data_IF_324525825324
#
_entry.id   IF_324525825324
#
_cell.length_a   1.000
_cell.length_b   1.000
_cell.length_c   1.000
_cell.angle_alpha   90.00
_cell.angle_beta   90.00
_cell.angle_gamma   90.00
#
_symmetry.space_group_name_H-M   'P 1'
#
loop_
_entity.id
_entity.type
_entity.pdbx_description
1 polymer ?
#
# COMPACT_ATOMS: atom_id res chain seq x y z
N UNK A 1 -11.98 -12.51 6.25
CA UNK A 1 -10.88 -11.29 5.96
C UNK A 1 -10.95 -11.30 4.86
N UNK A 2 -10.78 -12.77 3.61
CA UNK A 2 -10.84 -12.82 2.63
C UNK A 2 -11.89 -12.17 1.26
N UNK A 3 -13.28 -12.95 2.09
CA UNK A 3 -14.83 -11.82 1.40
C UNK A 3 -14.24 -10.07 1.45
N UNK A 4 -14.01 -9.77 2.66
CA UNK A 4 -14.01 -8.36 2.44
C UNK A 4 -13.32 -7.73 1.97
N UNK A 5 -11.87 -8.07 1.87
CA UNK A 5 -11.58 -7.45 0.51
C UNK A 5 -11.70 -8.31 -0.50
N UNK A 6 -12.68 -9.03 -1.23
CA UNK A 6 -12.82 -8.97 -2.75
C UNK A 6 -13.79 -8.05 -2.61
N UNK A 7 -14.83 -7.89 -2.26
CA UNK A 7 -16.33 -6.56 -1.80
C UNK A 7 -15.34 -5.48 -2.35
N UNK A 8 -14.03 -4.85 -1.44
CA UNK A 8 -14.16 -3.74 -1.39
C UNK A 8 -13.58 -3.05 -3.14
N UNK A 9 -14.10 -1.96 -3.47
CA UNK A 9 -14.37 -1.67 -5.06
C UNK A 9 -12.28 -1.30 -5.11
N UNK A 10 -12.14 -1.07 -6.63
CA UNK A 10 -10.67 -0.50 -6.83
C UNK A 10 -10.75 0.91 -6.07
N UNK A 11 -11.61 1.52 -6.56
CA UNK A 11 -12.03 2.80 -6.54
C UNK A 11 -11.86 3.10 -4.80
N UNK A 12 -12.04 2.21 -3.78
CA UNK A 12 -12.24 1.91 -2.08
C UNK A 12 -10.29 2.37 -2.20
N UNK A 13 -9.52 1.31 -2.55
CA UNK A 13 -8.12 1.58 -2.45
C UNK A 13 -7.41 3.07 -2.77
N UNK A 14 -8.41 3.78 -3.67
CA UNK A 14 -7.94 4.96 -4.34
C UNK A 14 -8.54 6.56 -3.55
N UNK A 15 -9.36 6.03 -2.92
CA UNK A 15 -9.91 6.84 -1.89
C UNK A 15 -9.10 7.66 -0.65
N UNK A 16 -8.91 9.08 -0.92
CA UNK A 16 -8.05 9.76 -0.28
C UNK A 16 -8.56 10.35 1.07
N UNK A 17 -8.14 9.86 2.24
CA UNK A 17 -9.09 10.63 3.71
C UNK A 17 -8.38 11.54 3.76
N UNK A 18 -8.47 12.00 4.95
CA UNK A 18 -7.47 13.35 5.57
C UNK A 18 -5.84 13.47 5.34
N UNK A 19 -5.53 12.28 5.72
CA UNK A 19 -4.14 11.68 6.00
C UNK A 19 -3.68 11.36 4.64
N UNK A 20 -4.50 10.75 3.72
CA UNK A 20 -3.87 10.35 2.18
C UNK A 20 -5.01 9.40 1.83
N UNK A 21 -3.98 7.95 1.37
CA UNK A 21 -4.91 6.95 0.99
C UNK A 21 -5.59 5.95 2.22
N UNK A 22 -7.17 5.66 1.90
CA UNK A 22 -7.52 5.22 3.12
C UNK A 22 -6.86 3.66 3.20
N UNK A 23 -6.54 2.81 2.07
CA UNK A 23 -5.96 1.75 2.35
C UNK A 23 -4.74 1.81 2.28
N UNK A 24 -3.68 2.81 2.24
CA UNK A 24 -2.04 2.74 2.85
C UNK A 24 -2.22 3.03 4.65
N UNK A 25 -3.29 3.82 4.80
CA UNK A 25 -3.35 4.23 6.17
C UNK A 25 -3.92 3.17 7.48
N UNK A 26 -4.72 2.14 6.50
CA UNK A 26 -4.75 0.66 7.02
C UNK A 26 -3.60 -0.49 6.80
N UNK A 27 -3.18 -0.52 5.92
CA UNK A 27 -1.96 -1.10 5.73
C UNK A 27 -0.73 -0.77 7.03
N UNK A 28 -0.65 0.43 6.86
CA UNK A 28 0.50 0.65 8.31
C UNK A 28 0.40 0.85 9.47
N UNK A 29 -0.98 1.01 9.95
CA UNK A 29 -1.67 0.90 11.28
C UNK A 29 -2.37 -0.53 11.77
N UNK A 30 -2.95 -1.43 10.80
CA UNK A 30 -3.14 -2.41 10.78
C UNK A 30 -2.91 -4.13 9.99
N UNK A 31 -2.13 -3.77 8.75
CA UNK A 31 -2.26 -4.51 7.60
C UNK A 31 -1.55 -5.68 7.81
N UNK A 32 -1.33 -6.62 7.04
CA UNK A 32 -0.42 -7.75 6.85
C UNK A 32 0.21 -7.61 5.42
N UNK A 33 1.06 -8.86 5.53
CA UNK A 33 1.73 -8.95 3.92
C UNK A 33 0.74 -9.54 3.44
N UNK A 34 -0.21 -10.60 3.34
CA UNK A 34 -1.24 -10.64 2.45
C UNK A 34 -1.92 -9.26 2.15
N UNK A 35 -2.37 -8.66 2.48
CA UNK A 35 -3.29 -7.51 2.62
C UNK A 35 -2.52 -6.55 1.33
N UNK A 36 -1.22 -6.32 1.95
CA UNK A 36 -0.02 -5.81 1.12
C UNK A 36 -0.08 -6.24 -0.51
N UNK A 37 0.20 -7.90 -0.73
CA UNK A 37 -0.32 -8.36 -1.30
C UNK A 37 -1.24 -8.11 -2.34
N UNK A 38 -2.18 -8.46 -1.92
CA UNK A 38 -3.76 -8.07 -2.16
C UNK A 38 -4.13 -6.45 -2.61
N UNK A 39 -3.53 -5.81 -2.05
CA UNK A 39 -4.11 -3.90 -2.46
C UNK A 39 -3.10 -4.51 -3.42
N UNK A 40 -1.63 -4.25 -3.80
CA UNK A 40 -0.43 -4.05 -5.35
C UNK A 40 -1.28 -4.92 -6.13
N UNK A 41 -1.82 -5.94 -6.25
CA UNK A 41 -2.40 -7.54 -7.16
C UNK A 41 -3.97 -6.24 -7.82
N UNK A 42 -4.37 -5.60 -6.97
CA UNK A 42 -5.54 -4.88 -7.18
C UNK A 42 -5.42 -3.59 -7.90
N UNK A 43 -3.90 -2.67 -7.34
CA UNK A 43 -3.72 -2.03 -7.94
C UNK A 43 -2.12 -1.16 -8.06
N UNK A 44 -1.30 -1.77 -9.05
CA UNK A 44 0.37 -1.81 -8.89
C UNK A 44 0.57 -0.21 -8.09
N UNK A 45 0.06 0.90 -9.04
CA UNK A 45 -0.03 1.98 -8.63
C UNK A 45 0.38 2.78 -7.47
N UNK A 46 -0.26 1.69 -6.35
CA UNK A 46 -0.47 2.20 -4.56
C UNK A 46 0.83 1.87 -4.51
N UNK A 47 2.16 1.37 -4.91
CA UNK A 47 3.10 1.24 -3.93
C UNK A 47 3.97 2.70 -4.65
N UNK A 48 4.02 3.65 -5.38
CA UNK A 48 4.26 4.96 -6.06
C UNK A 48 3.53 5.85 -5.12
N UNK A 49 2.01 6.09 -5.33
CA UNK A 49 1.63 7.07 -4.42
C UNK A 49 1.86 7.55 -3.12
N UNK A 50 1.92 8.82 -3.36
CA UNK A 50 2.40 9.31 -1.62
C UNK A 50 0.82 9.84 -1.06
N UNK A 51 1.13 9.99 0.22
CA UNK A 51 -0.04 10.88 0.82
C UNK A 51 0.20 12.30 0.82
N UNK A 52 -0.48 13.00 1.60
CA UNK A 52 -0.61 14.65 2.04
C UNK A 52 1.08 15.13 1.80
N UNK A 53 2.09 14.10 2.94
CA UNK A 53 3.02 14.38 3.10
C UNK A 53 4.45 14.10 2.19
N UNK A 54 3.77 13.74 1.29
CA UNK A 54 4.88 12.83 0.01
C UNK A 54 5.16 11.65 0.51
N UNK A 55 5.09 10.94 1.34
CA UNK A 55 5.38 9.92 1.50
C UNK A 55 4.47 8.57 1.02
N UNK A 56 5.23 7.80 0.72
CA UNK A 56 5.13 6.56 -0.60
C UNK A 56 4.81 5.30 0.73
N UNK A 57 4.28 4.11 0.37
CA UNK A 57 3.76 3.29 1.28
C UNK A 57 5.00 2.55 1.81
N UNK A 58 5.91 2.46 1.46
CA UNK A 58 6.90 1.91 1.89
C UNK A 58 7.96 2.41 3.09
N UNK A 59 7.92 3.85 2.73
CA UNK A 59 8.29 5.38 4.06
C UNK A 59 7.28 4.54 4.99
N UNK A 60 6.37 4.61 4.45
CA UNK A 60 5.07 4.51 5.70
C UNK A 60 5.78 3.39 6.51
N UNK A 61 5.62 2.41 5.93
CA UNK A 61 5.72 0.57 6.86
C UNK A 61 7.21 1.09 7.36
N UNK A 62 8.40 1.95 6.81
CA UNK A 62 9.48 1.73 7.62
C UNK A 62 8.99 2.86 9.24
N UNK A 63 8.12 4.23 8.72
CA UNK A 63 7.88 4.82 9.53
C UNK A 63 7.38 3.59 10.43
N UNK A 64 6.72 3.02 10.63
CA UNK A 64 5.41 2.50 11.79
C UNK A 64 6.18 0.90 12.00
N UNK A 65 7.67 0.92 11.46
CA UNK A 65 8.48 -0.58 12.20
C UNK A 65 7.34 -1.55 11.44
N UNK A 66 6.38 -1.72 10.28
CA UNK A 66 6.12 -2.63 9.98
C UNK A 66 7.08 -3.24 8.50
N UNK A 67 8.05 -3.85 8.99
CA UNK A 67 9.43 -4.26 8.65
C UNK A 67 9.08 -5.10 7.58
N UNK A 68 8.18 -6.16 7.68
CA UNK A 68 7.61 -7.32 6.85
C UNK A 68 7.02 -6.78 5.14
N UNK A 69 6.12 -5.48 5.39
CA UNK A 69 5.95 -5.05 4.65
C UNK A 69 6.65 -4.01 4.31
N UNK A 70 7.13 -3.52 4.64
CA UNK A 70 8.16 -2.34 3.98
C UNK A 70 8.77 -3.35 2.80
N UNK A 71 9.24 -4.35 3.17
CA UNK A 71 10.24 -5.05 2.41
C UNK A 71 9.66 -5.94 1.36
N UNK A 72 8.29 -6.25 1.08
CA UNK A 72 7.55 -6.84 0.48
C UNK A 72 7.04 -5.54 -0.42
N UNK A 73 6.59 -4.07 -0.27
CA UNK A 73 6.47 -3.46 -1.02
C UNK A 73 8.03 -2.19 -1.64
N UNK A 74 8.85 -2.72 -0.73
CA UNK A 74 10.27 -2.39 -1.72
C UNK A 74 10.78 -3.28 -2.57
N UNK A 75 10.49 -4.70 -2.84
CA UNK A 75 10.81 -5.33 -3.78
C UNK A 75 9.71 -4.53 -4.91
N UNK A 76 8.43 -4.58 -4.59
CA UNK A 76 7.84 -4.09 -6.03
C UNK A 76 8.20 -2.85 -6.33
N UNK A 77 8.54 -1.99 -5.41
CA UNK A 77 8.91 -0.61 -6.01
C UNK A 77 10.21 -0.74 -6.64
N UNK A 78 10.98 -1.81 -6.36
CA UNK A 78 12.40 -1.51 -7.27
C UNK A 78 12.38 -2.38 -8.56
N UNK A 79 11.53 -3.38 -8.48
CA UNK A 79 10.97 -3.60 -9.96
C UNK A 79 10.60 -2.28 -11.19
N UNK A 80 9.87 -1.72 -10.83
CA UNK A 80 9.19 -0.69 -11.87
C UNK A 80 10.25 0.46 -12.41
N UNK A 81 11.01 0.45 -11.32
CA UNK A 81 12.49 1.13 -11.54
C UNK A 81 13.51 0.87 -12.65
N UNK A 82 13.14 -0.30 -13.29
CA UNK A 82 13.84 -1.40 -14.14
C UNK A 82 13.31 -1.73 -15.59
N UNK A 83 12.42 -0.98 -15.77
CA UNK A 83 11.28 -0.16 -17.16
C UNK A 83 11.22 0.83 -17.73
N UNK A 84 12.14 1.46 -17.26
CA UNK A 84 12.65 2.70 -18.63
C UNK A 84 13.29 2.36 -19.91
#
# INVERSE_FOLDING_TARGET
MKELLELMPKEAIEIRNNEGYKALATLTSSGTVEMAKWMVKKNKKVVTIANNYNWIPVSLAILYGRIEIARYLYSITSIEGTQS
#
